data_IF_587578999920
#
_entry.id   IF_587578999920
#
_cell.length_a   1.000
_cell.length_b   1.000
_cell.length_c   1.000
_cell.angle_alpha   90.00
_cell.angle_beta   90.00
_cell.angle_gamma   90.00
#
_symmetry.space_group_name_H-M   'P 1'
#
loop_
_entity.id
_entity.type
_entity.pdbx_description
1 polymer ?
#
# COMPACT_ATOMS: atom_id res chain seq x y z
N UNK A 1 -22.14 44.67 -8.17
CA UNK A 1 -21.58 43.95 -6.85
C UNK A 1 -21.34 42.67 -7.04
N UNK A 2 -20.22 42.31 -6.66
CA UNK A 2 -19.69 40.72 -6.77
C UNK A 2 -19.82 40.52 -5.24
N UNK A 3 -21.77 38.83 -5.97
CA UNK A 3 -22.08 38.11 -5.15
C UNK A 3 -20.66 37.23 -4.42
N UNK A 4 -21.22 37.31 -3.25
CA UNK A 4 -20.47 36.11 -2.20
C UNK A 4 -20.68 34.82 -2.33
N UNK A 5 -19.87 34.00 -2.36
CA UNK A 5 -20.00 32.14 -3.00
C UNK A 5 -20.84 31.91 -1.39
N UNK A 6 -22.02 30.65 -1.99
CA UNK A 6 -22.83 30.73 -1.00
C UNK A 6 -22.61 29.27 -0.18
N UNK A 7 -21.17 29.16 -0.17
CA UNK A 7 -20.42 27.37 0.27
C UNK A 7 -19.74 27.50 0.62
N UNK A 8 -18.88 27.61 1.76
CA UNK A 8 -17.60 27.30 1.75
C UNK A 8 -17.00 26.20 1.06
N UNK A 9 -16.09 26.16 0.03
CA UNK A 9 -15.49 25.21 -0.88
C UNK A 9 -14.71 24.43 0.02
N UNK A 10 -15.71 23.28 0.16
CA UNK A 10 -14.75 21.99 0.43
C UNK A 10 -13.52 21.67 0.21
N UNK A 11 -12.76 21.21 0.89
CA UNK A 11 -11.50 20.57 0.44
C UNK A 11 -10.92 20.14 -0.96
N UNK A 12 -9.98 20.76 -1.55
CA UNK A 12 -10.02 20.57 -3.22
C UNK A 12 -9.62 19.03 -3.07
N UNK A 13 -9.96 18.23 -4.45
CA UNK A 13 -9.69 17.11 -4.88
C UNK A 13 -7.98 16.89 -5.10
N UNK A 14 -6.94 18.05 -4.96
CA UNK A 14 -5.13 17.76 -4.84
C UNK A 14 -5.34 17.58 -3.46
N UNK A 15 -5.62 18.72 -2.45
CA UNK A 15 -5.59 18.76 -1.05
C UNK A 15 -6.00 17.09 -0.36
N UNK A 16 -7.22 16.37 -0.58
CA UNK A 16 -7.62 15.00 -0.49
C UNK A 16 -6.64 13.59 -1.02
N UNK A 17 -5.99 13.92 -2.04
CA UNK A 17 -5.08 13.04 -2.51
C UNK A 17 -3.70 13.33 -1.85
N UNK A 18 -3.65 14.39 -1.50
CA UNK A 18 -2.18 14.75 -1.14
C UNK A 18 -1.95 14.35 0.50
N UNK A 19 -3.11 14.52 1.45
CA UNK A 19 -3.39 13.96 2.70
C UNK A 19 -3.40 12.31 2.44
N UNK A 20 -3.87 11.74 1.59
CA UNK A 20 -3.87 10.53 1.65
C UNK A 20 -2.26 9.77 1.27
N UNK A 21 -1.47 10.50 0.47
CA UNK A 21 -0.09 10.61 0.16
C UNK A 21 0.98 11.02 1.36
N UNK A 22 0.65 11.56 2.32
CA UNK A 22 1.40 11.95 3.13
C UNK A 22 1.32 11.39 4.64
N UNK A 23 -0.28 10.34 4.48
CA UNK A 23 -0.59 9.63 5.84
C UNK A 23 0.62 8.80 5.88
N UNK A 24 0.54 8.79 7.63
CA UNK A 24 1.59 8.13 8.56
C UNK A 24 1.01 6.38 8.53
N UNK A 25 1.80 5.69 8.66
CA UNK A 25 3.09 5.81 8.45
C UNK A 25 3.78 6.25 6.98
N UNK A 26 5.00 6.95 6.72
CA UNK A 26 5.45 7.27 5.70
C UNK A 26 6.52 6.46 4.82
N UNK A 27 6.44 5.78 3.83
CA UNK A 27 7.08 4.65 3.44
C UNK A 27 8.17 5.32 2.69
N UNK A 28 9.34 5.59 3.70
CA UNK A 28 10.34 5.89 3.28
C UNK A 28 11.38 4.85 3.02
N UNK A 29 11.86 4.23 2.29
CA UNK A 29 12.51 3.23 1.90
C UNK A 29 13.78 3.57 0.72
N UNK A 30 15.06 4.23 1.91
CA UNK A 30 16.33 4.65 1.50
C UNK A 30 17.23 3.11 1.04
N UNK A 31 16.55 2.29 1.33
CA UNK A 31 17.87 1.28 1.07
C UNK A 31 17.34 0.40 -0.38
N UNK A 32 15.76 0.56 -0.52
CA UNK A 32 15.23 -0.01 -1.99
C UNK A 32 16.05 0.68 -3.38
N UNK A 33 16.21 -0.29 -4.50
CA UNK A 33 16.54 0.08 -5.53
C UNK A 33 15.41 0.09 -6.38
N UNK A 34 14.96 -1.46 -6.41
CA UNK A 34 13.88 -1.59 -7.34
C UNK A 34 13.26 -2.44 -6.74
N UNK A 35 11.61 -2.39 -7.18
CA UNK A 35 10.65 -3.18 -6.93
C UNK A 35 9.81 -3.69 -7.86
N UNK A 36 10.12 -5.00 -8.01
CA UNK A 36 8.89 -5.59 -9.35
C UNK A 36 7.96 -6.09 -8.99
N UNK A 37 6.18 -5.98 -9.00
CA UNK A 37 5.22 -6.93 -8.65
C UNK A 37 4.66 -7.31 -9.93
N UNK A 38 4.57 -8.42 -9.45
CA UNK A 38 3.79 -9.56 -10.64
C UNK A 38 2.18 -10.12 -9.72
N UNK A 39 1.21 -9.43 -10.34
CA UNK A 39 -0.35 -9.60 -10.01
C UNK A 39 -1.28 -10.23 -11.09
N UNK A 40 -2.34 -10.68 -10.57
CA UNK A 40 -3.60 -11.03 -11.81
C UNK A 40 -4.14 -9.80 -11.60
N UNK A 41 -4.60 -9.87 -13.06
CA UNK A 41 -5.40 -8.32 -13.56
C UNK A 41 -6.77 -8.62 -12.81
N UNK A 42 -7.35 -9.46 -12.96
CA UNK A 42 -8.48 -10.17 -12.22
C UNK A 42 -8.82 -11.06 -11.44
N UNK A 43 -9.91 -11.13 -10.60
CA UNK A 43 -10.27 -12.41 -10.05
C UNK A 43 -9.42 -12.57 -8.99
N UNK A 44 -7.83 -12.71 -8.86
CA UNK A 44 -7.34 -13.41 -7.94
C UNK A 44 -6.17 -12.10 -7.62
N UNK A 45 -5.83 -11.96 -6.46
CA UNK A 45 -4.64 -11.88 -5.84
C UNK A 45 -4.55 -10.80 -5.22
N UNK A 46 -5.93 -10.18 -4.48
CA UNK A 46 -6.85 -9.52 -3.72
C UNK A 46 -6.13 -8.45 -3.02
N UNK A 47 -5.44 -8.71 -2.29
CA UNK A 47 -4.04 -8.48 -1.30
C UNK A 47 -2.96 -7.55 -2.19
N UNK A 48 -2.52 -8.14 -3.39
CA UNK A 48 -1.93 -7.29 -4.35
C UNK A 48 -2.24 -6.20 -4.62
N UNK A 49 -3.76 -6.48 -5.29
CA UNK A 49 -4.29 -5.41 -6.32
C UNK A 49 -4.57 -4.17 -4.95
N UNK A 50 -5.23 -4.48 -4.20
CA UNK A 50 -5.53 -3.52 -2.85
C UNK A 50 -3.40 -2.74 -2.62
N UNK A 51 -2.45 -3.36 -2.35
CA UNK A 51 -1.71 -3.23 -2.11
C UNK A 51 -1.10 -2.14 -3.85
N UNK A 52 -1.01 -2.46 -4.58
CA UNK A 52 -0.88 -1.73 -5.66
C UNK A 52 -1.63 0.07 -5.72
N UNK A 53 -3.05 -0.10 -5.69
CA UNK A 53 -4.11 0.91 -5.45
C UNK A 53 -3.98 1.82 -4.24
N UNK A 54 -3.66 1.38 -3.37
CA UNK A 54 -3.33 1.84 -1.77
C UNK A 54 -2.07 2.47 -1.23
N UNK A 55 -0.89 1.50 -1.49
CA UNK A 55 0.37 1.60 -0.85
C UNK A 55 1.15 2.04 -1.98
N UNK A 56 0.94 1.37 -3.25
CA UNK A 56 2.32 1.69 -4.34
C UNK A 56 2.26 3.53 -4.59
N UNK A 57 1.10 3.90 -4.92
CA UNK A 57 1.31 5.63 -5.02
C UNK A 57 2.28 6.36 -3.72
N UNK A 58 1.58 5.95 -2.44
CA UNK A 58 1.94 6.85 -1.31
C UNK A 58 3.60 6.24 -1.21
N UNK A 59 4.18 5.09 -1.36
CA UNK A 59 6.09 4.48 -1.64
C UNK A 59 6.68 5.25 -3.17
N UNK A 60 5.71 5.44 -3.80
CA UNK A 60 6.04 6.44 -5.31
C UNK A 60 6.22 7.97 -4.69
N UNK A 61 5.09 8.22 -4.28
CA UNK A 61 5.40 9.80 -3.82
C UNK A 61 6.70 9.84 -2.69
N UNK A 62 6.77 9.41 -1.63
CA UNK A 62 7.62 8.95 -0.55
C UNK A 62 9.03 9.25 -1.45
N UNK A 63 9.59 8.12 -2.26
CA UNK A 63 10.46 7.74 -2.56
C UNK A 63 10.95 8.04 -4.54
N UNK A 64 10.81 9.59 -5.03
CA UNK A 64 10.75 9.29 -6.45
C UNK A 64 11.63 8.68 -7.27
N UNK A 65 12.82 8.49 -6.65
CA UNK A 65 14.03 7.50 -6.98
C UNK A 65 13.86 6.14 -7.20
N UNK A 66 12.93 5.64 -7.01
CA UNK A 66 12.86 4.03 -7.16
C UNK A 66 12.33 3.64 -8.22
N UNK A 67 12.85 2.62 -9.17
CA UNK A 67 12.16 1.71 -10.02
C UNK A 67 11.12 1.07 -9.40
N UNK A 68 10.20 1.15 -10.02
CA UNK A 68 9.07 0.18 -9.76
C UNK A 68 8.66 -0.26 -11.35
N UNK A 69 8.01 -1.76 -11.38
CA UNK A 69 7.63 -2.19 -12.27
C UNK A 69 6.37 -2.75 -11.88
N UNK A 70 5.14 -2.74 -12.60
CA UNK A 70 4.18 -3.47 -12.00
C UNK A 70 4.22 -4.44 -13.20
N UNK A 71 3.63 -5.90 -13.24
CA UNK A 71 3.46 -6.70 -14.46
C UNK A 71 1.98 -7.34 -14.09
N UNK A 72 1.24 -7.02 -14.94
CA UNK A 72 -0.31 -7.08 -14.34
C UNK A 72 -0.45 -7.87 -15.72
N UNK A 73 -0.77 -9.41 -15.24
CA UNK A 73 -0.76 -10.72 -16.36
C UNK A 73 -2.11 -11.24 -16.45
N UNK A 74 -2.86 -11.16 -17.24
CA UNK A 74 -4.60 -11.91 -17.07
C UNK A 74 -4.29 -13.00 -17.05
N UNK A 75 -4.65 -13.91 -16.05
CA UNK A 75 -5.16 -15.27 -15.41
C UNK A 75 -6.45 -15.77 -16.18
N UNK A 76 -5.83 -16.65 -17.23
CA UNK A 76 -6.96 -17.74 -17.30
C UNK A 76 -7.14 -18.46 -16.05
N UNK A 77 -8.83 -19.42 -16.15
CA UNK A 77 -9.30 -19.95 -15.11
C UNK A 77 -8.19 -21.26 -14.84
N UNK A 78 -7.23 -21.80 -15.67
CA UNK A 78 -6.56 -22.84 -15.89
C UNK A 78 -5.41 -22.44 -15.44
N UNK A 79 -4.99 -21.49 -15.22
CA UNK A 79 -3.45 -21.10 -14.98
C UNK A 79 -3.87 -20.83 -13.65
N UNK A 80 -3.04 -21.83 -12.57
CA UNK A 80 -2.49 -21.62 -10.90
C UNK A 80 -1.20 -20.54 -10.84
N UNK A 81 -1.08 -19.58 -11.24
CA UNK A 81 0.37 -18.76 -10.30
C UNK A 81 0.09 -17.87 -9.71
N UNK A 82 1.16 -18.12 -8.43
CA UNK A 82 1.43 -16.99 -7.57
C UNK A 82 1.43 -15.59 -7.66
N UNK A 83 1.14 -14.93 -6.58
CA UNK A 83 1.98 -13.33 -6.87
C UNK A 83 3.28 -13.58 -6.35
N UNK A 84 3.75 -12.65 -7.10
CA UNK A 84 5.54 -12.28 -6.56
C UNK A 84 5.95 -10.85 -6.57
N UNK A 85 6.08 -10.50 -5.40
CA UNK A 85 7.27 -9.62 -5.20
C UNK A 85 8.92 -9.38 -5.21
N UNK A 86 9.38 -9.11 -6.18
CA UNK A 86 10.70 -8.77 -6.62
C UNK A 86 11.04 -7.63 -5.88
N UNK A 87 12.03 -7.44 -4.86
CA UNK A 87 12.41 -6.45 -4.11
C UNK A 87 14.00 -6.68 -4.44
N UNK A 88 14.56 -5.61 -4.85
CA UNK A 88 16.22 -5.09 -4.73
C UNK A 88 16.37 -4.35 -4.43
N UNK A 89 17.23 -4.34 -3.29
CA UNK A 89 17.94 -3.58 -2.00
C UNK A 89 19.14 -2.73 -2.82
N UNK A 90 19.67 -2.03 -2.67
CA UNK A 90 21.07 -1.12 -2.77
C UNK A 90 21.95 -1.66 -2.72
N UNK A 91 21.90 -2.67 -2.07
CA UNK A 91 23.10 -4.00 -1.39
C UNK A 91 23.57 -5.09 -2.55
N UNK A 92 22.85 -4.92 -3.59
CA UNK A 92 22.49 -6.17 -4.01
C UNK A 92 21.91 -7.50 -3.87
N UNK A 93 20.87 -7.53 -3.00
CA UNK A 93 20.47 -8.49 -2.15
C UNK A 93 19.28 -8.36 -2.83
N UNK A 94 18.56 -9.84 -3.54
CA UNK A 94 17.08 -9.64 -4.14
C UNK A 94 16.09 -10.28 -3.34
N UNK A 95 15.17 -10.13 -2.92
CA UNK A 95 14.33 -10.92 -2.29
C UNK A 95 12.95 -10.96 -2.53
N UNK A 96 12.55 -12.28 -3.15
CA UNK A 96 11.29 -13.02 -3.87
C UNK A 96 10.00 -12.93 -2.15
N UNK A 97 9.63 -12.30 -2.66
CA UNK A 97 7.83 -12.67 -1.13
C UNK A 97 6.87 -12.86 -2.26
N UNK A 98 6.36 -13.91 -1.77
CA UNK A 98 5.45 -14.82 -2.18
C UNK A 98 3.93 -13.67 -1.34
N UNK A 99 2.94 -13.20 -2.73
CA UNK A 99 2.29 -12.13 -2.35
C UNK A 99 0.82 -13.41 -1.81
N UNK A 100 0.70 -14.58 -1.81
CA UNK A 100 -0.60 -15.45 -1.80
C UNK A 100 -1.44 -15.27 -0.22
N UNK A 101 -2.72 -15.05 -0.81
CA UNK A 101 -3.38 -14.97 0.10
C UNK A 101 -2.58 -13.82 1.86
N UNK A 102 -1.58 -13.24 1.11
CA UNK A 102 -1.78 -11.69 2.03
C UNK A 102 -2.46 -10.60 1.88
N UNK A 103 -2.67 -9.91 2.93
CA UNK A 103 -3.35 -8.52 3.19
C UNK A 103 -2.48 -7.52 2.44
N UNK A 104 -2.80 -6.61 1.91
CA UNK A 104 -2.05 -5.41 1.51
C UNK A 104 -0.96 -4.58 2.86
N UNK A 105 -1.85 -5.05 4.23
CA UNK A 105 -1.39 -4.56 5.31
C UNK A 105 -0.32 -5.32 5.53
N UNK A 106 0.08 -6.66 5.38
CA UNK A 106 1.22 -7.38 5.48
C UNK A 106 2.24 -7.57 4.44
N UNK A 107 1.97 -7.53 3.32
CA UNK A 107 2.42 -7.18 2.54
C UNK A 107 3.24 -5.68 2.31
N UNK A 108 2.71 -4.40 2.66
CA UNK A 108 3.10 -3.39 3.43
C UNK A 108 4.04 -3.74 4.63
N UNK A 109 3.86 -4.27 5.83
CA UNK A 109 4.46 -4.55 6.93
C UNK A 109 6.12 -5.24 6.37
N UNK A 110 5.54 -6.10 5.38
CA UNK A 110 7.15 -6.79 5.38
C UNK A 110 8.03 -6.29 4.32
N UNK A 111 7.32 -5.21 3.58
CA UNK A 111 8.21 -4.42 2.94
C UNK A 111 8.67 -3.72 3.65
N UNK A 112 8.18 -2.73 4.43
CA UNK A 112 9.05 -1.83 5.88
C UNK A 112 10.06 -2.15 5.92
N UNK A 113 9.51 -3.84 6.74
CA UNK A 113 10.69 -4.17 7.45
C UNK A 113 11.88 -4.62 6.91
N UNK A 114 12.06 -4.92 5.52
CA UNK A 114 12.67 -5.26 4.14
C UNK A 114 13.79 -4.03 3.85
N UNK A 115 13.16 -2.46 4.03
CA UNK A 115 13.29 -1.96 3.16
C UNK A 115 13.49 -0.50 4.11
N UNK A 116 13.03 -0.42 5.12
CA UNK A 116 13.05 1.17 5.38
C UNK A 116 13.88 1.44 7.12
N UNK A 117 14.76 0.17 6.78
CA UNK A 117 15.99 0.64 7.82
C UNK A 117 15.56 0.62 9.55
N UNK A 118 16.42 1.42 9.99
CA UNK A 118 15.94 2.24 11.51
C UNK A 118 15.21 3.01 11.54
N UNK A 119 14.19 4.11 10.63
CA UNK A 119 13.08 5.08 10.93
C UNK A 119 12.18 4.22 11.22
N UNK A 120 11.83 3.03 11.14
CA UNK A 120 10.59 2.04 10.92
C UNK A 120 10.41 1.37 12.37
N UNK A 121 11.67 1.17 13.12
CA UNK A 121 11.90 0.35 14.25
C UNK A 121 12.07 1.77 15.35
N UNK A 122 12.43 3.09 14.73
CA UNK A 122 11.54 4.08 16.13
C UNK A 122 10.46 4.37 15.33
N UNK A 123 9.65 4.29 14.56
CA UNK A 123 8.03 4.72 14.73
C UNK A 123 6.85 3.13 15.27
N UNK A 124 7.83 2.00 15.18
CA UNK A 124 7.48 0.83 16.06
C UNK A 124 7.21 1.24 17.02
N UNK A 125 8.48 1.42 17.60
CA UNK A 125 8.61 1.66 18.88
C UNK A 125 7.74 3.03 20.13
N UNK A 126 7.93 3.78 18.88
CA UNK A 126 6.76 5.09 19.65
C UNK A 126 5.26 4.87 19.61
N UNK A 127 4.89 4.13 18.35
CA UNK A 127 3.79 3.24 18.36
C UNK A 127 3.15 2.53 19.43
N UNK A 128 3.81 2.07 19.67
CA UNK A 128 4.10 0.86 20.94
C UNK A 128 3.95 1.45 22.17
N UNK A 129 4.70 2.69 22.65
CA UNK A 129 5.13 3.35 23.52
C UNK A 129 3.12 4.19 23.51
N UNK A 130 2.79 4.38 22.79
CA UNK A 130 1.59 5.13 22.72
C UNK A 130 0.34 4.57 22.60
N UNK A 131 0.70 2.61 22.19
CA UNK A 131 -0.35 2.10 23.37
C UNK A 131 -0.97 1.75 21.09
N UNK A 132 -0.89 2.35 20.76
CA UNK A 132 -1.22 1.85 18.97
C UNK A 132 -0.36 1.18 18.00
N UNK A 133 -1.58 0.16 16.97
CA UNK A 133 -0.79 -0.51 16.49
C UNK A 133 -0.21 0.22 15.10
N UNK A 134 0.76 -0.56 14.83
CA UNK A 134 1.80 0.38 13.80
C UNK A 134 1.69 0.19 12.71
N UNK A 135 0.40 -0.43 12.28
CA UNK A 135 -0.40 -0.14 11.15
C UNK A 135 -1.62 -0.15 11.11
N UNK A 136 -2.50 0.06 10.66
CA UNK A 136 -4.23 0.16 11.21
C UNK A 136 -3.98 -1.36 10.49
N UNK A 137 -5.41 -1.76 11.02
CA UNK A 137 -5.36 -3.24 11.46
C UNK A 137 -6.34 -3.17 9.66
N UNK A 138 -5.89 -4.10 8.89
CA UNK A 138 -6.82 -3.85 7.56
C UNK A 138 -8.05 -3.73 7.74
N UNK A 139 -9.13 -2.56 6.89
CA UNK A 139 -10.02 -2.95 7.21
C UNK A 139 -10.87 -3.56 6.58
N UNK A 140 -11.59 -4.98 7.69
CA UNK A 140 -12.82 -5.51 7.38
C UNK A 140 -13.44 -4.88 6.47
N UNK A 141 -13.58 -5.85 5.13
CA UNK A 141 -15.24 -5.13 4.36
C UNK A 141 -16.63 -5.38 5.11
N UNK A 142 -16.68 -3.96 4.40
CA UNK A 142 -18.17 -3.41 5.36
C UNK A 142 -19.24 -4.80 5.13
N UNK A 143 -19.81 -5.35 6.12
CA UNK A 143 -20.99 -6.41 5.73
C UNK A 143 -21.77 -5.19 5.50
N UNK A 144 -22.06 -5.48 3.70
CA UNK A 144 -23.65 -4.97 3.27
C UNK A 144 -24.47 -5.79 3.38
N UNK A 145 -25.24 -6.19 4.76
CA UNK A 145 -26.18 -6.81 4.80
C UNK A 145 -26.87 -6.61 5.83
N UNK A 146 -27.65 -5.52 6.05
CA UNK A 146 -28.57 -5.18 7.09
C UNK A 146 -29.67 -6.03 6.94
N UNK A 147 -29.87 -6.81 7.11
CA UNK A 147 -31.41 -8.12 6.90
C UNK A 147 -32.06 -7.56 6.62
N UNK A 148 -32.83 -7.66 5.91
CA UNK A 148 -34.19 -7.61 5.25
C UNK A 148 -34.51 -8.47 6.00
N UNK A 149 -35.27 -8.63 6.96
CA UNK A 149 -36.01 -10.17 7.87
C UNK A 149 -37.66 -9.74 7.19
N UNK A 150 -37.90 -10.96 6.82
CA UNK A 150 -39.31 -11.53 6.07
C UNK A 150 -40.23 -10.61 7.38
#
# INVERSE_FOLDING_TARGET
MPRKPKTIPGPSRLSVILARLTQEPRPHLPNLKSLRLTYAYRNDHFGARHFVKEELPRIRYANPTIDIHVDKKLKTKEETWKPEMVVELKNGTTHKLDLDGKWSTTIFSELMELSAGSWWQKYKKERAAEGQPAIPPPQKPKSGAAAVLP
#
